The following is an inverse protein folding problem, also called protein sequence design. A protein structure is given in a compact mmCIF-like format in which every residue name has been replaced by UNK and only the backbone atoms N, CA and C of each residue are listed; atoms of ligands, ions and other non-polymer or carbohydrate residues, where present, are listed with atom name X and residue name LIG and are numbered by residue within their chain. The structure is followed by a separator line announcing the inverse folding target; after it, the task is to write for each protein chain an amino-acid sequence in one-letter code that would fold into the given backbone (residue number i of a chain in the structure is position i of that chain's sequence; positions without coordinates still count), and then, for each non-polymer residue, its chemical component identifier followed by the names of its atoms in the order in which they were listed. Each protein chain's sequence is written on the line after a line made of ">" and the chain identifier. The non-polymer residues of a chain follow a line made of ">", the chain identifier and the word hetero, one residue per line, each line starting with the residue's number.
data_IF_036097295001
#
_entry.id   IF_036097295001
#
_cell.length_a   1.000
_cell.length_b   1.000
_cell.length_c   1.000
_cell.angle_alpha   90.00
_cell.angle_beta   90.00
_cell.angle_gamma   90.00
#
_symmetry.space_group_name_H-M   'P 1'
#
loop_
_entity.id
_entity.type
_entity.pdbx_description
1 polymer ?
#
# COMPACT_ATOMS: atom_id res chain seq x y z
N UNK A 1 23.17 12.62 -10.57
CA UNK A 1 22.62 13.02 -8.87
C UNK A 1 21.29 12.22 -8.56
N UNK A 2 21.14 11.58 -7.81
CA UNK A 2 20.14 10.60 -7.53
C UNK A 2 19.00 11.32 -6.22
N UNK A 3 18.18 11.28 -6.62
CA UNK A 3 16.90 12.10 -5.28
C UNK A 3 15.91 11.04 -5.45
N UNK A 4 15.48 9.95 -5.07
CA UNK A 4 14.20 9.30 -4.94
C UNK A 4 13.48 9.03 -3.28
N UNK A 5 12.78 8.93 -3.43
CA UNK A 5 11.84 8.51 -2.18
C UNK A 5 10.46 7.91 -2.48
N UNK A 6 10.65 7.00 -1.84
CA UNK A 6 9.78 5.64 -1.78
C UNK A 6 8.58 5.27 -1.01
N UNK A 7 7.27 5.87 -0.28
CA UNK A 7 6.96 5.94 1.01
C UNK A 7 5.62 5.18 0.41
N UNK A 8 4.46 5.22 2.14
CA UNK A 8 3.50 4.21 1.96
C UNK A 8 2.89 4.54 3.09
N UNK A 9 1.92 5.41 3.04
CA UNK A 9 1.47 5.95 4.18
C UNK A 9 -0.43 6.21 4.17
N UNK A 10 -0.81 6.40 5.55
CA UNK A 10 -2.30 7.02 5.20
C UNK A 10 -2.48 8.85 5.53
N UNK A 11 -3.38 9.08 4.10
CA UNK A 11 -3.53 10.48 4.39
C UNK A 11 -4.54 10.81 5.41
N UNK A 12 -3.56 11.83 6.20
CA UNK A 12 -4.61 12.49 6.60
C UNK A 12 -5.51 13.54 7.34
N UNK A 13 -6.03 14.11 6.23
CA UNK A 13 -6.74 14.84 5.85
C UNK A 13 -7.47 14.38 4.69
N UNK A 14 -8.63 15.17 3.94
CA UNK A 14 -8.91 14.93 2.64
C UNK A 14 -8.03 15.99 1.39
N UNK A 15 -7.86 15.16 0.61
CA UNK A 15 -6.89 16.46 -0.49
C UNK A 15 -7.37 17.10 -1.00
N UNK A 16 -6.88 18.34 -0.87
CA UNK A 16 -7.75 19.75 -1.82
C UNK A 16 -7.10 20.00 -3.05
N UNK A 17 -7.92 20.13 -4.05
CA UNK A 17 -7.41 20.54 -5.56
C UNK A 17 -7.36 22.60 -5.36
N UNK A 18 -6.05 22.66 -5.49
CA UNK A 18 -6.11 24.25 -5.82
C UNK A 18 -5.42 24.29 -7.37
N UNK A 19 -5.62 25.55 -7.56
CA UNK A 19 -5.14 26.34 -9.29
C UNK A 19 -4.20 26.94 -8.78
N UNK A 20 -2.77 27.48 -9.54
CA UNK A 20 -2.38 28.32 -9.47
C UNK A 20 -2.91 29.18 -10.42
N UNK A 21 -2.34 30.56 -9.95
CA UNK A 21 -2.45 31.72 -10.77
C UNK A 21 -2.17 31.61 -12.43
N UNK A 22 -1.63 30.40 -12.60
CA UNK A 22 -0.74 30.03 -14.01
C UNK A 22 -1.74 28.88 -14.65
N UNK A 23 -2.71 28.42 -13.42
CA UNK A 23 -3.42 27.58 -14.43
C UNK A 23 -3.09 25.68 -14.02
N UNK A 24 -2.04 25.78 -13.31
CA UNK A 24 -1.63 24.51 -13.17
C UNK A 24 -2.45 23.78 -11.40
N UNK A 25 -2.56 22.92 -11.67
CA UNK A 25 -3.39 21.95 -10.78
C UNK A 25 -2.37 21.37 -9.48
N UNK A 26 -2.46 21.90 -8.72
CA UNK A 26 -1.30 21.31 -7.36
C UNK A 26 -2.42 21.12 -6.20
N UNK A 27 -1.96 20.21 -5.79
CA UNK A 27 -2.86 19.46 -4.53
C UNK A 27 -1.43 19.22 -3.22
N UNK A 28 -2.01 19.53 -2.33
CA UNK A 28 -0.67 19.68 -1.11
C UNK A 28 -1.80 18.95 0.07
N UNK A 29 -0.96 17.96 0.73
CA UNK A 29 -1.72 17.13 1.46
C UNK A 29 -0.39 16.27 2.31
N UNK A 30 -1.00 15.52 3.72
CA UNK A 30 0.10 15.04 4.37
C UNK A 30 -0.76 13.68 4.58
N UNK A 31 0.50 12.50 4.78
CA UNK A 31 0.93 11.29 5.03
C UNK A 31 1.07 10.79 6.65
N UNK A 32 0.56 10.16 7.08
CA UNK A 32 1.52 9.44 8.41
C UNK A 32 1.82 8.40 7.88
N UNK A 33 2.84 7.81 8.19
CA UNK A 33 3.94 7.22 7.61
C UNK A 33 4.19 5.84 9.49
N UNK A 34 3.93 4.75 9.68
CA UNK A 34 3.80 4.15 10.61
C UNK A 34 5.31 3.41 10.67
N UNK A 35 6.00 3.67 12.03
CA UNK A 35 7.28 3.79 12.11
C UNK A 35 7.53 2.33 12.60
N UNK A 36 8.37 1.17 12.06
CA UNK A 36 8.18 -0.35 11.75
C UNK A 36 9.03 -0.92 13.31
N UNK A 37 9.20 0.04 13.80
CA UNK A 37 9.75 -0.28 15.04
C UNK A 37 9.02 0.70 16.40
N UNK A 38 8.50 -0.01 17.16
CA UNK A 38 8.25 0.31 18.70
C UNK A 38 8.64 -0.73 19.48
N UNK A 39 9.27 0.00 20.56
CA UNK A 39 9.79 -0.84 21.84
C UNK A 39 8.29 -1.34 22.37
N UNK A 40 8.38 -3.02 23.41
CA UNK A 40 7.20 -3.32 23.92
C UNK A 40 6.97 -2.63 25.02
N UNK A 41 5.06 -2.19 24.99
CA UNK A 41 4.88 -1.15 25.30
C UNK A 41 5.03 -0.09 25.18
N UNK A 42 5.45 0.88 24.36
CA UNK A 42 5.60 1.69 23.77
C UNK A 42 4.23 2.23 22.77
N UNK A 43 3.46 3.12 22.78
CA UNK A 43 2.56 3.57 21.73
C UNK A 43 3.45 3.64 20.10
N UNK A 44 2.92 3.03 19.13
CA UNK A 44 3.43 2.94 17.74
C UNK A 44 3.32 4.75 17.40
N UNK A 45 5.01 5.26 16.87
CA UNK A 45 5.34 6.79 16.50
C UNK A 45 4.73 6.41 15.08
N UNK A 46 3.92 7.37 14.60
CA UNK A 46 3.85 7.98 12.98
C UNK A 46 4.67 9.16 12.50
N UNK A 47 5.76 9.40 11.27
CA UNK A 47 6.22 10.16 10.60
C UNK A 47 5.12 11.12 9.88
N UNK A 48 4.87 12.22 9.68
CA UNK A 48 4.14 12.65 9.45
C UNK A 48 4.75 13.59 8.29
N UNK A 49 4.84 13.35 6.66
CA UNK A 49 5.51 13.95 5.82
C UNK A 49 4.14 14.53 4.47
N UNK A 50 5.01 15.90 4.06
CA UNK A 50 4.23 16.58 3.27
C UNK A 50 4.39 16.41 2.12
N UNK A 51 3.31 16.01 1.35
CA UNK A 51 3.39 15.85 -0.01
C UNK A 51 2.76 16.99 -0.96
N UNK A 52 3.53 16.88 -2.44
CA UNK A 52 3.24 18.27 -3.50
C UNK A 52 2.56 17.20 -4.62
N UNK A 53 1.63 16.87 -4.84
CA UNK A 53 1.23 17.00 -6.50
C UNK A 53 1.08 17.60 -7.17
N UNK A 54 1.30 17.58 -8.43
CA UNK A 54 1.50 18.22 -9.60
C UNK A 54 0.28 17.88 -10.85
N UNK A 55 -0.26 18.62 -11.38
CA UNK A 55 -1.28 18.23 -12.46
C UNK A 55 -2.39 17.05 -12.56
N UNK A 56 -1.69 16.01 -13.46
CA UNK A 56 -2.23 14.79 -13.63
C UNK A 56 -2.76 14.31 -12.12
N UNK A 57 -1.57 14.03 -11.14
CA UNK A 57 -1.59 13.53 -9.77
C UNK A 57 -2.33 14.16 -8.78
N UNK A 58 -2.23 15.66 -9.06
CA UNK A 58 -3.53 16.33 -8.24
C UNK A 58 -4.59 15.97 -8.15
N UNK A 59 -5.23 15.79 -9.44
CA UNK A 59 -6.32 15.77 -9.74
C UNK A 59 -6.91 14.07 -9.65
N UNK A 60 -5.86 13.15 -9.86
CA UNK A 60 -5.59 11.47 -8.91
C UNK A 60 -5.81 11.44 -7.77
N UNK A 61 -5.29 11.95 -7.06
CA UNK A 61 -5.47 11.79 -5.46
C UNK A 61 -6.77 12.50 -4.68
N UNK A 62 -6.73 13.51 -5.57
CA UNK A 62 -8.49 14.46 -5.26
C UNK A 62 -9.44 13.61 -5.57
N UNK A 63 -9.72 12.90 -6.42
CA UNK A 63 -10.79 12.43 -7.30
C UNK A 63 -10.92 10.97 -6.11
N UNK A 64 -9.77 10.41 -6.36
CA UNK A 64 -10.00 8.44 -5.81
C UNK A 64 -9.38 8.29 -4.31
N UNK A 65 -8.50 9.49 -3.60
CA UNK A 65 -8.48 9.16 -2.37
C UNK A 65 -9.10 10.22 -1.50
N UNK A 66 -9.10 9.61 0.06
CA UNK A 66 -10.12 10.60 0.92
C UNK A 66 -9.01 10.24 2.02
N UNK A 67 -9.47 11.22 3.43
CA UNK A 67 -8.59 10.49 4.99
C UNK A 67 -8.69 9.31 4.90
N UNK A 68 -7.77 8.85 5.64
CA UNK A 68 -7.57 7.44 6.15
C UNK A 68 -7.16 6.90 4.85
N UNK A 69 -6.84 6.80 3.95
CA UNK A 69 -6.81 6.00 2.34
C UNK A 69 -5.15 5.66 2.80
N UNK A 70 -5.25 4.27 2.05
CA UNK A 70 -3.71 4.17 2.18
C UNK A 70 -3.59 4.50 0.38
N UNK A 71 -1.99 5.34 0.72
CA UNK A 71 -1.48 5.25 -0.58
C UNK A 71 -0.27 5.44 -0.46
N UNK A 72 0.24 4.67 -1.84
CA UNK A 72 1.80 4.44 -2.17
C UNK A 72 2.38 5.66 -2.95
N UNK A 73 3.43 6.16 -2.49
CA UNK A 73 4.14 7.57 -3.61
C UNK A 73 5.12 7.26 -3.73
N UNK A 74 5.65 7.75 -5.22
CA UNK A 74 7.29 7.48 -5.30
C UNK A 74 7.36 9.07 -6.19
N UNK A 75 8.66 9.64 -5.41
CA UNK A 75 8.77 11.03 -5.82
C UNK A 75 10.06 11.49 -5.68
N UNK A 76 10.35 13.12 -5.27
CA UNK A 76 11.56 13.35 -4.98
C UNK A 76 11.58 14.40 -3.90
N UNK A 77 12.48 14.45 -2.83
CA UNK A 77 12.65 15.35 -1.80
C UNK A 77 12.74 16.58 -2.30
N UNK A 78 12.06 17.81 -1.70
CA UNK A 78 12.63 19.18 -2.27
C UNK A 78 12.47 19.88 -0.61
N UNK A 79 13.13 20.81 -0.87
CA UNK A 79 13.06 22.07 0.49
C UNK A 79 12.43 23.24 -0.73
N UNK A 80 12.02 24.37 0.01
CA UNK A 80 11.30 25.24 -0.04
C UNK A 80 11.16 26.19 1.08
N UNK A 81 11.92 27.42 1.21
CA UNK A 81 11.98 28.32 2.10
C UNK A 81 10.54 28.92 2.03
N UNK A 82 10.22 29.15 3.06
CA UNK A 82 8.68 29.72 3.23
C UNK A 82 9.41 31.02 4.66
N UNK A 83 8.57 31.79 5.08
CA UNK A 83 8.18 33.01 5.54
C UNK A 83 7.35 32.91 6.81
N UNK A 84 7.38 32.22 7.74
CA UNK A 84 6.32 32.28 9.08
C UNK A 84 6.00 33.49 9.28
N UNK A 85 5.17 33.61 10.02
CA UNK A 85 3.92 34.99 9.86
C UNK A 85 4.94 35.93 10.79
N UNK A 86 5.93 35.44 11.37
CA UNK A 86 6.83 36.45 12.28
C UNK A 86 8.02 37.04 11.57
N UNK A 87 8.08 36.16 9.98
CA UNK A 87 9.20 36.94 8.89
C UNK A 87 10.36 36.42 9.48
N UNK A 88 10.33 35.47 10.25
CA UNK A 88 11.16 34.31 9.99
C UNK A 88 11.52 33.13 8.71
N UNK A 89 12.46 33.38 8.31
CA UNK A 89 12.77 32.02 7.50
C UNK A 89 12.59 30.75 7.75
N UNK A 90 11.85 29.80 7.36
CA UNK A 90 11.68 28.16 7.39
C UNK A 90 11.80 27.42 6.33
N UNK A 91 12.82 26.64 6.26
CA UNK A 91 13.02 25.80 5.36
C UNK A 91 11.88 24.62 5.51
N UNK A 92 10.79 24.18 4.73
CA UNK A 92 9.82 23.30 4.95
C UNK A 92 10.64 22.26 3.98
N UNK A 93 10.12 21.20 4.42
CA UNK A 93 11.03 20.28 3.40
C UNK A 93 9.38 19.30 2.99
N UNK A 94 9.74 19.01 1.57
CA UNK A 94 7.77 18.33 0.97
C UNK A 94 8.59 16.88 0.23
N UNK A 95 7.70 16.09 -0.32
CA UNK A 95 8.35 15.11 -1.53
C UNK A 95 7.43 15.49 -2.79
N UNK A 96 7.78 15.91 -3.54
CA UNK A 96 7.36 16.31 -4.63
C UNK A 96 6.61 14.67 -5.37
N UNK A 97 5.65 14.53 -5.49
CA UNK A 97 4.98 13.39 -6.20
C UNK A 97 5.27 13.04 -7.51
N UNK A 98 5.75 12.11 -8.33
CA UNK A 98 6.33 11.73 -9.62
C UNK A 98 4.75 10.68 -9.97
N UNK A 99 5.01 9.03 -8.94
CA UNK A 99 4.07 8.74 -9.48
C UNK A 99 2.77 8.33 -8.08
N UNK A 100 1.81 8.16 -8.01
CA UNK A 100 1.14 7.85 -7.12
C UNK A 100 -0.14 6.61 -7.51
N UNK A 101 -0.22 5.49 -6.43
CA UNK A 101 -0.68 4.10 -6.81
C UNK A 101 -1.25 3.63 -5.50
N UNK A 102 -2.59 2.93 -5.54
CA UNK A 102 -2.93 2.51 -4.63
C UNK A 102 -2.49 1.28 -3.94
N UNK A 103 -2.36 1.54 -2.54
CA UNK A 103 -1.23 0.45 -1.62
C UNK A 103 -2.44 -0.17 -0.95
N UNK A 104 -4.08 0.36 -0.92
CA UNK A 104 -4.75 -0.73 -0.29
C UNK A 104 -5.33 -1.72 -1.08
N UNK A 105 -5.67 -2.67 -0.08
CA UNK A 105 -7.08 -3.73 -1.32
C UNK A 105 -8.14 -2.40 -1.20
N UNK A 106 -8.86 -2.53 -1.92
CA UNK A 106 -10.11 -2.25 -2.32
C UNK A 106 -11.38 -2.51 -1.17
N UNK A 107 -11.10 -1.96 0.10
CA UNK A 107 -12.42 -2.00 0.98
C UNK A 107 -13.58 -0.96 0.72
N UNK A 108 -14.55 -1.39 -0.20
CA UNK A 108 -15.46 -0.56 -0.01
C UNK A 108 -15.88 -0.45 1.12
N UNK A 109 -15.53 0.46 2.11
CA UNK A 109 -16.30 1.05 3.13
C UNK A 109 -16.63 1.94 3.21
N UNK A 110 -17.68 1.75 2.04
CA UNK A 110 -19.02 2.70 1.92
C UNK A 110 -20.41 1.68 2.97
N UNK A 111 -20.24 2.90 3.96
CA UNK A 111 -21.12 2.49 4.39
C UNK A 111 -22.49 1.56 4.11
N UNK A 112 -22.96 0.38 4.40
CA UNK A 112 -23.79 -0.17 4.23
C UNK A 112 -23.90 -1.89 3.93
N UNK A 113 -24.77 -2.02 5.79
CA UNK A 113 -24.93 -3.26 5.94
C UNK A 113 -25.47 -4.10 4.70
N UNK A 114 -24.94 -4.96 3.91
CA UNK A 114 -25.12 -5.96 3.35
C UNK A 114 -25.00 -7.04 4.44
N UNK A 115 -26.36 -7.40 4.57
CA UNK A 115 -26.46 -8.43 5.26
C UNK A 115 -26.44 -10.04 4.78
N UNK A 116 -24.98 -10.72 5.14
CA UNK A 116 -25.08 -11.78 4.10
C UNK A 116 -26.41 -12.45 4.68
N UNK A 117 -27.30 -13.08 4.40
CA UNK A 117 -28.22 -14.28 4.08
C UNK A 117 -27.99 -15.24 3.96
N UNK A 118 -27.44 -16.05 4.99
CA UNK A 118 -27.19 -17.54 4.88
C UNK A 118 -28.38 -18.19 3.85
N UNK A 119 -28.21 -18.38 2.75
CA UNK A 119 -28.83 -18.80 1.53
C UNK A 119 -28.19 -20.41 1.78
N UNK A 120 -29.48 -21.11 2.86
CA UNK A 120 -29.40 -22.56 3.05
C UNK A 120 -29.54 -23.70 1.82
N UNK A 121 -28.33 -23.93 1.49
CA UNK A 121 -28.53 -24.98 0.16
C UNK A 121 -29.50 -26.03 0.33
N UNK A 122 -30.55 -26.44 -0.53
CA UNK A 122 -32.01 -27.14 -0.55
C UNK A 122 -31.02 -28.40 -0.56
N UNK A 123 -31.40 -28.89 0.43
CA UNK A 123 -31.00 -30.67 0.67
C UNK A 123 -31.79 -31.44 -0.61
N UNK A 124 -30.90 -32.22 -1.61
CA UNK A 124 -31.21 -33.17 -1.79
C UNK A 124 -31.00 -34.52 -1.74
N UNK A 125 -32.16 -35.18 -1.52
CA UNK A 125 -33.08 -36.10 -1.15
C UNK A 125 -32.11 -37.33 -1.81
N UNK A 126 -31.66 -38.77 -1.29
CA UNK A 126 -31.31 -40.01 -1.81
C UNK A 126 -32.18 -40.26 -3.16
N UNK A 127 -31.33 -40.92 -3.94
CA UNK A 127 -31.67 -41.49 -4.87
C UNK A 127 -30.16 -42.81 -4.63
N UNK A 128 -30.38 -44.10 -4.26
CA UNK A 128 -29.16 -45.33 -4.34
C UNK A 128 -29.36 -45.71 -5.96
N UNK A 129 -27.86 -46.79 -6.08
CA UNK A 129 -26.61 -46.33 -7.12
C UNK A 129 -26.79 -47.39 -8.67
N UNK A 130 -26.02 -46.78 -9.20
CA UNK A 130 -25.63 -47.75 -10.00
C UNK A 130 -23.83 -47.77 -10.01
N UNK A 131 -23.76 -48.79 -10.19
CA UNK A 131 -21.58 -49.19 -10.01
C UNK A 131 -21.30 -49.30 -11.89
N UNK A 132 -19.96 -49.65 -12.05
CA UNK A 132 -19.00 -48.66 -11.93
C UNK A 132 -18.57 -48.09 -13.86
N UNK A 133 -17.93 -47.48 -14.06
CA UNK A 133 -16.99 -47.04 -15.05
C UNK A 133 -15.68 -46.57 -14.88
N UNK A 134 -14.79 -47.35 -14.92
CA UNK A 134 -13.03 -47.29 -15.16
C UNK A 134 -12.33 -45.87 -14.83
N UNK A 135 -11.35 -46.35 -13.53
CA UNK A 135 -10.59 -44.82 -13.55
C UNK A 135 -9.65 -44.72 -13.84
N UNK A 136 -9.48 -43.73 -14.45
CA UNK A 136 -8.23 -43.32 -15.33
C UNK A 136 -7.25 -43.03 -14.09
N UNK A 137 -5.66 -43.32 -13.56
CA UNK A 137 -5.19 -42.85 -12.77
C UNK A 137 -4.68 -41.52 -12.74
N UNK A 138 -4.81 -40.65 -11.89
CA UNK A 138 -4.26 -39.40 -11.49
C UNK A 138 -2.61 -39.69 -11.26
N UNK A 139 -1.91 -38.85 -12.06
CA UNK A 139 -0.62 -38.91 -11.56
C UNK A 139 -0.05 -38.21 -9.96
N UNK A 140 0.54 -39.22 -9.35
CA UNK A 140 0.94 -39.16 -8.02
C UNK A 140 1.69 -38.77 -8.26
N UNK A 141 2.14 -37.40 -7.57
CA UNK A 141 3.63 -36.80 -7.37
C UNK A 141 4.21 -37.36 -5.90
N UNK A 142 5.00 -38.05 -6.56
CA UNK A 142 6.00 -38.35 -5.10
C UNK A 142 6.71 -37.05 -4.25
N UNK A 143 6.81 -37.43 -3.24
CA UNK A 143 7.32 -36.29 -2.21
C UNK A 143 8.74 -36.44 -2.30
N UNK A 144 9.34 -35.49 -2.77
CA UNK A 144 10.84 -35.47 -2.66
C UNK A 144 11.55 -35.96 -1.17
N UNK A 145 12.48 -36.85 -1.53
CA UNK A 145 12.52 -36.89 0.55
C UNK A 145 13.71 -36.23 0.36
N UNK A 146 13.99 -35.88 2.30
CA UNK A 146 14.54 -35.19 2.84
C UNK A 146 16.12 -35.22 2.83
N UNK A 147 16.45 -36.01 1.85
CA UNK A 147 17.89 -36.73 1.76
C UNK A 147 18.44 -36.05 0.77
N UNK A 148 17.97 -35.31 -0.05
CA UNK A 148 18.79 -34.70 -1.48
C UNK A 148 19.12 -33.40 -1.39
N UNK A 149 18.81 -32.68 -0.09
CA UNK A 149 19.33 -31.57 0.71
C UNK A 149 21.25 -32.12 0.80
N UNK A 150 21.87 -31.22 -0.29
CA UNK A 150 23.63 -31.53 -0.25
C UNK A 150 23.54 -30.33 0.84
N UNK A 151 24.35 -30.51 2.24
CA UNK A 151 24.68 -29.46 3.06
C UNK A 151 26.19 -28.87 2.56
N UNK A 152 25.95 -27.63 2.25
CA UNK A 152 27.13 -26.87 1.81
C UNK A 152 28.01 -26.71 3.13
N UNK A 153 29.34 -26.79 2.94
CA UNK A 153 30.42 -27.34 4.04
C UNK A 153 30.71 -25.46 3.91
N UNK A 154 30.73 -25.21 5.18
CA UNK A 154 31.18 -23.83 5.59
C UNK A 154 32.72 -23.18 5.43
N UNK A 155 33.40 -24.27 4.54
CA UNK A 155 34.60 -23.88 4.49
C UNK A 155 34.99 -23.33 3.02
N UNK A 156 33.94 -22.46 2.07
CA UNK A 156 34.35 -21.78 1.16
C UNK A 156 34.24 -20.00 1.52
N UNK A 157 35.76 -19.63 1.67
CA UNK A 157 36.13 -18.31 1.74
C UNK A 157 35.90 -17.36 0.81
N UNK A 158 34.56 -16.49 1.09
CA UNK A 158 34.16 -15.29 0.64
C UNK A 158 35.18 -14.47 -0.14
N UNK A 159 36.10 -14.25 -1.43
CA UNK A 159 36.66 -13.14 -1.37
C UNK A 159 36.21 -11.71 -1.48
N UNK A 160 35.63 -10.77 -0.79
CA UNK A 160 36.15 -9.78 -0.60
C UNK A 160 36.90 -8.92 0.14
#
# INVERSE_FOLDING_TARGET
>A
MLNVVAIMGRLVADPELRTTPQGTNVCSFRIACDRNFARQGEQRQADFIDIVAWRQQAEFVCKYFQKGSLIAIEGSLQTRQDQDKNGNNRTAVEVVANNINFAGSKNSNAGGGANYQNNSAPAYQNAAPARPAAVEAAPSYSAGNADDFAVIDDSDDLPF
#
